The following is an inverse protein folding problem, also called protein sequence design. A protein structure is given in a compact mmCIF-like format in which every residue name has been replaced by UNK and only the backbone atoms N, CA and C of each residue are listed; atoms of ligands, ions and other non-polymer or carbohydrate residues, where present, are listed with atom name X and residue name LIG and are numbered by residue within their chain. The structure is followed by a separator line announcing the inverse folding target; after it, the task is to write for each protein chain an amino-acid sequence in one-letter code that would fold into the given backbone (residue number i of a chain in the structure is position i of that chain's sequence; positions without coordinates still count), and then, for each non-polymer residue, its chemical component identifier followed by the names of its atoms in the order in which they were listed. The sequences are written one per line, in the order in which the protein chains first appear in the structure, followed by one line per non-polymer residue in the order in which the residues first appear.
data_IF_984980417918
#
_entry.id   IF_984980417918
#
_cell.length_a   1.000
_cell.length_b   1.000
_cell.length_c   1.000
_cell.angle_alpha   90.00
_cell.angle_beta   90.00
_cell.angle_gamma   90.00
#
_symmetry.space_group_name_H-M   'P 1'
#
loop_
_entity.id
_entity.type
_entity.pdbx_description
1 polymer ?
#
# COMPACT_ATOMS: atom_id res chain seq x y z
N UNK A 1 -8.98 -10.77 31.41
CA UNK A 1 -8.21 -10.96 29.77
C UNK A 1 -8.23 -10.52 29.44
N UNK A 2 -7.75 -9.61 28.90
CA UNK A 2 -7.08 -8.47 27.73
C UNK A 2 -6.98 -9.54 26.26
N UNK A 3 -7.68 -9.23 25.54
CA UNK A 3 -7.65 -9.86 24.10
C UNK A 3 -7.13 -8.79 23.24
N UNK A 4 -6.39 -8.65 22.95
CA UNK A 4 -5.79 -7.55 21.67
C UNK A 4 -6.25 -7.92 20.55
N UNK A 5 -6.40 -6.79 19.93
CA UNK A 5 -7.17 -6.52 18.54
C UNK A 5 -5.90 -7.26 17.67
N UNK A 6 -5.39 -8.41 17.62
CA UNK A 6 -4.42 -8.43 16.70
C UNK A 6 -5.03 -8.83 15.31
N UNK A 7 -5.29 -7.65 15.03
CA UNK A 7 -6.06 -6.65 13.53
C UNK A 7 -5.81 -7.44 12.78
N UNK A 8 -6.89 -7.85 11.56
CA UNK A 8 -6.32 -8.86 10.44
C UNK A 8 -5.35 -7.94 9.63
N UNK A 9 -4.66 -7.70 9.96
CA UNK A 9 -3.21 -7.13 8.95
C UNK A 9 -2.91 -8.24 7.66
N UNK A 10 -2.93 -9.60 8.23
CA UNK A 10 -2.99 -10.41 7.35
C UNK A 10 -4.11 -10.87 6.10
N UNK A 11 -5.19 -10.41 6.03
CA UNK A 11 -6.00 -10.23 4.94
C UNK A 11 -6.19 -9.56 3.50
N UNK A 12 -5.50 -8.19 4.19
CA UNK A 12 -5.32 -7.37 2.88
C UNK A 12 -3.65 -7.18 2.60
N UNK A 13 -3.26 -7.26 1.18
CA UNK A 13 -1.89 -6.50 1.00
C UNK A 13 -1.97 -4.47 1.10
N UNK A 14 -1.08 -4.21 1.63
CA UNK A 14 -1.13 -2.77 1.20
C UNK A 14 0.17 -2.39 0.55
N UNK A 15 -0.12 -1.19 -0.30
CA UNK A 15 0.36 -0.58 -1.46
C UNK A 15 0.54 0.86 -1.15
N UNK A 16 1.57 0.99 -1.69
CA UNK A 16 1.93 2.32 -1.53
C UNK A 16 2.82 3.12 -2.52
N UNK A 17 1.74 3.83 -2.92
CA UNK A 17 2.30 4.67 -4.13
C UNK A 17 2.72 6.31 -4.05
N UNK A 18 3.88 6.31 -4.69
CA UNK A 18 4.49 7.50 -4.71
C UNK A 18 3.86 8.48 -5.63
N UNK A 19 3.49 9.34 -5.29
CA UNK A 19 2.77 10.54 -6.56
C UNK A 19 4.14 11.63 -6.61
N UNK A 20 3.79 12.46 -7.94
CA UNK A 20 4.50 13.26 -8.09
C UNK A 20 4.04 14.35 -7.45
N UNK A 21 4.55 15.81 -6.60
CA UNK A 21 3.76 16.89 -6.19
C UNK A 21 3.18 17.57 -7.02
N UNK A 22 3.66 17.67 -8.26
CA UNK A 22 3.05 18.60 -9.50
C UNK A 22 2.58 17.93 -10.23
N UNK A 23 1.60 16.32 -10.21
CA UNK A 23 0.82 15.79 -10.42
C UNK A 23 -0.43 16.15 -10.18
N UNK A 24 -1.51 16.40 -10.63
CA UNK A 24 -3.28 16.51 -10.43
C UNK A 24 -3.62 14.85 -9.88
N UNK A 25 -2.88 14.13 -9.96
CA UNK A 25 -3.50 12.93 -8.74
C UNK A 25 -2.96 13.45 -7.09
N UNK A 26 -1.70 14.30 -7.22
CA UNK A 26 -1.55 14.52 -5.57
C UNK A 26 -2.84 15.63 -5.27
N UNK A 27 -2.95 16.39 -6.13
CA UNK A 27 -4.49 17.19 -6.01
C UNK A 27 -5.87 16.40 -5.49
N UNK A 28 -5.60 15.61 -6.49
CA UNK A 28 -7.08 14.82 -6.79
C UNK A 28 -6.73 13.22 -6.67
N UNK A 29 -6.86 12.73 -5.24
CA UNK A 29 -6.49 11.29 -5.57
C UNK A 29 -7.85 10.37 -5.84
N UNK A 30 -8.49 10.91 -6.70
CA UNK A 30 -9.66 9.74 -6.85
C UNK A 30 -9.26 9.00 -8.04
N UNK A 31 -8.61 9.42 -9.07
CA UNK A 31 -7.38 8.39 -10.07
C UNK A 31 -7.15 7.52 -9.76
N UNK A 32 -6.16 7.40 -8.15
CA UNK A 32 -5.79 5.77 -7.42
C UNK A 32 -6.79 5.12 -7.50
N UNK A 33 -8.02 5.07 -7.80
CA UNK A 33 -9.21 4.23 -7.37
C UNK A 33 -9.44 3.06 -8.85
N UNK A 34 -8.14 2.88 -9.07
CA UNK A 34 -8.64 1.90 -10.62
C UNK A 34 -8.95 0.57 -10.99
N UNK A 35 -9.10 0.04 -9.31
CA UNK A 35 -9.98 -1.36 -9.09
C UNK A 35 -10.82 -1.25 -8.36
N UNK A 36 -12.18 -2.26 -8.26
CA UNK A 36 -12.98 -1.84 -7.16
C UNK A 36 -12.71 -2.54 -5.94
N UNK A 37 -11.41 -3.07 -5.94
CA UNK A 37 -11.28 -4.53 -4.63
C UNK A 37 -10.03 -3.08 -4.14
N UNK A 38 -9.37 -2.16 -4.50
CA UNK A 38 -8.68 -1.23 -4.00
C UNK A 38 -9.24 -0.41 -2.89
N UNK A 39 -8.88 -0.27 -2.00
CA UNK A 39 -9.64 0.31 -0.88
C UNK A 39 -8.38 1.42 -0.57
N UNK A 40 -8.90 2.82 -0.87
CA UNK A 40 -7.86 3.84 -0.27
C UNK A 40 -7.58 3.75 1.57
N UNK A 41 -6.61 3.66 1.88
CA UNK A 41 -6.28 3.76 3.29
C UNK A 41 -5.92 5.43 4.01
N UNK A 42 -5.36 6.37 2.82
CA UNK A 42 -5.32 7.74 3.02
C UNK A 42 -3.74 7.56 2.64
N UNK A 43 -2.84 9.13 3.12
CA UNK A 43 -2.01 9.20 3.13
C UNK A 43 -0.98 8.62 4.03
N UNK A 44 0.54 8.32 4.34
CA UNK A 44 1.54 8.24 4.88
C UNK A 44 1.92 9.33 6.20
N UNK A 45 1.47 9.55 7.42
CA UNK A 45 1.69 10.56 8.04
C UNK A 45 2.51 12.00 7.06
N UNK A 46 3.46 12.43 7.25
CA UNK A 46 3.89 13.57 6.93
C UNK A 46 4.02 13.80 4.96
N UNK A 47 4.14 12.52 4.64
CA UNK A 47 4.67 12.53 3.28
C UNK A 47 2.74 12.52 2.65
N UNK A 48 2.85 13.67 2.27
CA UNK A 48 1.46 14.29 1.42
C UNK A 48 1.68 13.27 -0.31
N UNK A 49 2.93 13.03 -0.61
CA UNK A 49 3.41 12.67 -2.03
C UNK A 49 2.89 10.93 -1.75
N UNK A 50 2.72 10.11 -0.60
CA UNK A 50 2.82 8.90 -0.79
C UNK A 50 1.64 8.35 -0.34
N UNK A 51 0.59 7.73 -1.33
CA UNK A 51 -0.59 7.52 -0.68
C UNK A 51 -0.87 5.73 -0.39
N UNK A 52 -1.20 5.37 0.19
CA UNK A 52 -1.26 3.99 0.90
C UNK A 52 -2.98 3.37 0.51
N UNK A 53 -2.78 1.99 -0.18
CA UNK A 53 -3.71 1.44 -0.37
C UNK A 53 -3.60 -0.03 -0.29
N UNK A 54 -5.30 0.07 0.14
CA UNK A 54 -5.42 -2.05 0.42
C UNK A 54 -6.23 -2.66 -0.75
N UNK A 55 -5.62 -3.56 -0.69
CA UNK A 55 -6.37 -5.22 -1.92
C UNK A 55 -6.21 -6.03 -0.67
N UNK A 56 -7.51 -6.93 -1.06
CA UNK A 56 -7.62 -8.05 -0.63
C UNK A 56 -6.61 -9.25 -0.97
N UNK A 57 -6.19 -9.94 -0.60
CA UNK A 57 -5.07 -10.43 -1.01
C UNK A 57 -5.49 -12.30 -1.30
N UNK A 58 -6.51 -12.27 -0.63
CA UNK A 58 -7.30 -13.59 -1.94
C UNK A 58 -7.05 -13.11 -3.73
N UNK A 59 -7.21 -11.80 -3.80
CA UNK A 59 -7.51 -11.71 -4.91
C UNK A 59 -6.42 -10.91 -5.85
N UNK A 60 -5.28 -10.26 -4.82
CA UNK A 60 -4.10 -9.79 -5.27
C UNK A 60 -3.07 -10.16 -6.01
N UNK A 61 -3.15 -11.77 -5.96
CA UNK A 61 -1.94 -12.88 -6.84
C UNK A 61 -2.50 -12.73 -8.37
N UNK A 62 -4.01 -12.44 -8.45
CA UNK A 62 -4.89 -12.62 -9.91
C UNK A 62 -4.59 -11.24 -10.41
N UNK A 63 -5.07 -9.88 -9.81
CA UNK A 63 -5.43 -8.53 -10.10
C UNK A 63 -3.94 -8.08 -9.93
N UNK A 64 -2.56 -8.40 -9.13
CA UNK A 64 -1.63 -7.32 -9.18
C UNK A 64 -1.22 -6.81 -10.54
N UNK A 65 -0.97 -7.82 -11.46
CA UNK A 65 -0.29 -7.23 -13.00
C UNK A 65 -0.79 -5.67 -13.54
N UNK A 66 -2.96 -6.54 -13.50
CA UNK A 66 -2.97 -5.07 -14.12
C UNK A 66 -3.43 -4.03 -13.18
N UNK A 67 -3.68 -4.05 -11.44
CA UNK A 67 -3.10 -3.16 -10.85
C UNK A 67 -2.03 -2.19 -11.13
N UNK A 68 -1.20 -2.86 -11.04
CA UNK A 68 0.33 -2.35 -10.89
C UNK A 68 1.01 -1.82 -12.18
N UNK A 69 0.27 -2.11 -13.69
CA UNK A 69 0.58 -1.86 -14.67
C UNK A 69 -0.78 -0.74 -14.60
N UNK A 70 -2.18 -0.15 -14.20
CA UNK A 70 -2.75 0.51 -14.66
C UNK A 70 -2.49 1.57 -13.61
N UNK A 71 -1.98 1.85 -12.20
CA UNK A 71 -0.95 2.14 -11.49
C UNK A 71 0.18 3.09 -12.36
N UNK A 72 0.71 2.57 -13.08
CA UNK A 72 1.81 2.81 -13.34
C UNK A 72 1.99 3.68 -14.98
N UNK A 73 0.50 3.06 -14.94
CA UNK A 73 0.26 3.75 -16.12
C UNK A 73 -0.17 5.36 -16.45
N UNK A 74 -0.80 6.07 -14.61
CA UNK A 74 -1.26 6.96 -14.44
C UNK A 74 -0.47 8.17 -14.41
N UNK A 75 -0.66 8.69 -15.08
CA UNK A 75 0.42 10.29 -15.28
C UNK A 75 0.46 11.03 -13.99
N UNK A 76 1.81 10.85 -13.32
CA UNK A 76 2.43 11.29 -12.39
C UNK A 76 2.51 10.33 -10.75
N UNK A 77 2.17 8.93 -11.21
CA UNK A 77 2.82 7.87 -10.99
C UNK A 77 4.21 7.90 -10.72
N UNK A 78 5.09 8.28 -9.58
CA UNK A 78 6.34 7.85 -9.78
C UNK A 78 7.15 6.33 -9.22
N UNK A 79 6.08 5.86 -8.41
CA UNK A 79 6.45 4.55 -7.84
C UNK A 79 5.47 3.71 -7.15
N UNK A 80 5.62 2.24 -7.41
CA UNK A 80 4.25 1.56 -6.94
C UNK A 80 5.41 0.95 -6.01
N UNK A 81 5.16 0.49 -4.62
CA UNK A 81 5.40 -0.22 -3.68
C UNK A 81 4.75 -1.41 -3.38
N UNK A 82 4.27 -2.43 -3.62
CA UNK A 82 3.65 -3.37 -2.91
C UNK A 82 4.46 -4.10 -1.64
N UNK A 83 3.94 -3.84 -0.61
CA UNK A 83 4.21 -4.57 0.69
C UNK A 83 2.93 -5.70 0.98
N UNK A 84 4.13 -6.95 0.51
CA UNK A 84 3.50 -8.12 0.99
C UNK A 84 3.93 -8.73 2.33
N UNK A 85 2.88 -7.72 3.22
CA UNK A 85 3.33 -8.41 4.70
C UNK A 85 4.72 -7.55 5.37
N UNK A 86 4.80 -7.07 6.61
CA UNK A 86 5.59 -6.57 7.36
C UNK A 86 6.15 -8.17 7.25
N UNK A 87 7.17 -8.53 6.26
CA UNK A 87 8.21 -9.20 6.95
C UNK A 87 8.67 -8.98 8.12
N UNK A 88 8.45 -9.21 9.10
CA UNK A 88 9.09 -9.14 10.54
C UNK A 88 10.65 -8.69 10.19
N UNK A 89 11.16 -8.17 10.53
CA UNK A 89 12.52 -7.53 10.48
C UNK A 89 13.02 -8.39 11.55
N UNK A 90 13.62 -9.99 11.60
CA UNK A 90 13.88 -10.49 12.50
C UNK A 90 14.87 -9.43 13.34
N UNK A 91 14.66 -8.98 13.63
CA UNK A 91 15.99 -7.83 14.89
C UNK A 91 16.97 -9.05 15.33
N UNK A 92 17.99 -9.25 14.36
CA UNK A 92 19.25 -9.85 14.19
C UNK A 92 19.69 -9.35 16.07
N UNK A 93 19.37 -9.61 16.66
CA UNK A 93 19.66 -9.24 18.59
C UNK A 93 19.59 -10.19 19.36
N UNK A 94 20.14 -11.59 18.62
CA UNK A 94 21.28 -12.79 19.12
C UNK A 94 22.27 -11.96 20.09
N UNK A 95 22.96 -11.24 20.76
CA UNK A 95 23.65 -10.94 21.63
C UNK A 95 23.22 -11.00 23.11
N UNK A 96 22.74 -11.44 23.58
CA UNK A 96 23.35 -12.01 25.68
C UNK A 96 24.27 -12.46 25.93
N UNK A 97 25.29 -11.78 26.40
CA UNK A 97 26.22 -12.36 27.11
C UNK A 97 25.94 -12.07 28.57
#
# INVERSE_FOLDING_TARGET
MSTAPTQSHDENVLLTITLSPTSALHANPDGLAVHPLIKRLGRIGELQDVQVLSVPRQSWPRVEGEVVDALNALPGVLRVHVQERPKLRAKRGADEL
#
